data_IF_415912614007
#
_entry.id   IF_415912614007
#
_cell.length_a   1.000
_cell.length_b   1.000
_cell.length_c   1.000
_cell.angle_alpha   90.00
_cell.angle_beta   90.00
_cell.angle_gamma   90.00
#
_symmetry.space_group_name_H-M   'P 1'
#
loop_
_entity.id
_entity.type
_entity.pdbx_description
1 polymer ?
#
# COMPACT_ATOMS: atom_id res chain seq x y z
N UNK A 1 -4.48 11.41 -21.10
CA UNK A 1 -6.44 11.47 -20.54
C UNK A 1 -6.95 12.66 -21.18
N UNK A 2 -7.32 13.28 -22.46
CA UNK A 2 -8.15 13.99 -22.42
C UNK A 2 -9.47 14.34 -21.38
N UNK A 3 -9.64 15.57 -21.16
CA UNK A 3 -10.31 16.34 -20.13
C UNK A 3 -10.22 15.64 -18.84
N UNK A 4 -9.25 14.77 -18.22
CA UNK A 4 -9.23 14.65 -16.79
C UNK A 4 -10.07 13.37 -15.95
N UNK A 5 -11.23 13.08 -16.93
CA UNK A 5 -12.19 12.34 -16.48
C UNK A 5 -11.54 11.16 -15.81
N UNK A 6 -12.22 10.37 -14.93
CA UNK A 6 -11.86 9.16 -13.77
C UNK A 6 -12.83 8.19 -14.02
N UNK A 7 -12.99 7.07 -14.04
CA UNK A 7 -13.60 6.25 -13.38
C UNK A 7 -14.83 6.72 -12.02
N UNK A 8 -15.53 6.54 -11.66
CA UNK A 8 -15.96 6.52 -10.56
C UNK A 8 -15.86 5.20 -9.59
N UNK A 9 -15.44 5.38 -8.14
CA UNK A 9 -14.33 4.40 -7.58
C UNK A 9 -15.47 4.37 -6.57
N UNK A 10 -16.97 4.46 -6.54
CA UNK A 10 -17.63 4.35 -5.81
C UNK A 10 -18.39 3.19 -6.43
N UNK A 11 -18.30 3.06 -7.78
CA UNK A 11 -19.31 2.17 -8.58
C UNK A 11 -18.51 0.47 -8.66
N UNK A 12 -16.98 0.30 -8.11
CA UNK A 12 -16.46 -0.48 -8.18
C UNK A 12 -16.13 -0.82 -6.57
N UNK A 13 -16.62 -2.57 -6.84
CA UNK A 13 -15.81 -2.94 -5.24
C UNK A 13 -14.58 -3.36 -5.25
N UNK A 14 -13.69 -2.16 -5.06
CA UNK A 14 -12.38 -2.32 -4.31
C UNK A 14 -12.10 -2.19 -3.43
N UNK A 15 -11.00 -2.72 -2.63
CA UNK A 15 -10.43 -2.70 -1.53
C UNK A 15 -10.17 -1.22 -1.11
N UNK A 16 -10.84 -0.73 0.30
CA UNK A 16 -10.41 1.23 0.01
C UNK A 16 -9.02 1.36 0.19
N UNK A 17 -7.96 0.52 0.51
CA UNK A 17 -6.62 0.30 0.25
C UNK A 17 -6.11 1.24 -1.05
N UNK A 18 -6.41 -0.21 -2.25
CA UNK A 18 -6.07 0.50 -3.28
C UNK A 18 -6.93 1.50 -3.57
N UNK A 19 -8.12 1.46 -3.48
CA UNK A 19 -9.00 2.82 -3.92
C UNK A 19 -8.02 4.05 -3.12
N UNK A 20 -7.66 4.74 -1.98
CA UNK A 20 -6.89 5.58 -1.07
C UNK A 20 -6.01 5.97 -2.29
N UNK A 21 -4.69 5.03 -2.63
CA UNK A 21 -3.63 4.91 -3.68
C UNK A 21 -4.38 5.29 -5.00
N UNK A 22 -5.26 4.68 -5.84
CA UNK A 22 -5.62 5.34 -6.72
C UNK A 22 -6.04 6.87 -7.06
N UNK A 23 -6.57 7.03 -5.43
CA UNK A 23 -6.93 8.69 -5.54
C UNK A 23 -5.93 9.67 -5.75
N UNK A 24 -4.58 9.39 -4.85
CA UNK A 24 -3.38 9.97 -4.70
C UNK A 24 -2.54 9.95 -6.10
N UNK A 25 -3.00 9.12 -7.03
CA UNK A 25 -1.65 8.75 -7.96
C UNK A 25 -2.49 9.65 -8.95
N UNK A 26 -4.17 9.52 -9.26
CA UNK A 26 -4.94 10.60 -10.34
C UNK A 26 -5.27 12.06 -9.53
N UNK A 27 -4.64 12.62 -8.39
CA UNK A 27 -4.36 13.52 -8.57
C UNK A 27 -3.82 15.01 -9.64
N UNK A 28 -4.66 15.53 -9.27
CA UNK A 28 -4.24 16.83 -10.89
C UNK A 28 -3.24 17.03 -10.41
N UNK A 29 -2.28 17.30 -9.80
CA UNK A 29 -0.82 17.85 -9.34
C UNK A 29 0.00 16.99 -9.62
N UNK A 30 1.05 16.69 -10.24
CA UNK A 30 1.70 16.00 -10.98
C UNK A 30 3.01 16.14 -9.70
N UNK A 31 2.97 17.19 -8.99
CA UNK A 31 4.19 17.04 -7.90
C UNK A 31 3.48 16.46 -6.43
N UNK A 32 2.62 15.93 -6.47
CA UNK A 32 2.00 15.09 -5.59
C UNK A 32 1.51 13.61 -5.58
N UNK A 33 1.67 13.58 -6.78
CA UNK A 33 2.22 12.59 -7.30
C UNK A 33 2.87 11.16 -6.56
N UNK A 34 3.02 10.29 -5.76
CA UNK A 34 3.97 9.75 -5.45
C UNK A 34 5.20 9.00 -6.68
N UNK A 35 5.70 8.22 -6.14
CA UNK A 35 7.19 8.15 -7.07
C UNK A 35 6.60 6.25 -7.17
N UNK A 36 7.17 6.02 -8.90
CA UNK A 36 6.30 4.87 -9.19
C UNK A 36 7.93 3.58 -7.93
N UNK A 37 8.55 3.83 -7.15
CA UNK A 37 9.16 3.09 -6.43
C UNK A 37 8.30 3.09 -5.41
N UNK A 38 8.26 4.38 -4.50
CA UNK A 38 7.14 4.41 -3.88
C UNK A 38 5.68 3.23 -3.93
N UNK A 39 5.46 3.01 -5.29
CA UNK A 39 4.55 2.31 -5.25
C UNK A 39 4.69 0.93 -5.00
N UNK A 40 5.67 0.34 -6.03
CA UNK A 40 6.37 -0.79 -5.92
C UNK A 40 6.96 -1.44 -4.24
N UNK A 41 7.57 -0.61 -3.40
CA UNK A 41 7.66 -1.46 -2.35
C UNK A 41 6.62 -1.25 -1.26
N UNK A 42 5.59 -0.22 -1.81
CA UNK A 42 3.62 -0.63 -0.56
C UNK A 42 3.25 -1.83 -1.49
N UNK A 43 3.60 -2.29 -2.65
CA UNK A 43 2.95 -3.48 -2.92
C UNK A 43 3.91 -4.67 -2.56
N UNK A 44 5.09 -4.23 -2.40
CA UNK A 44 5.59 -5.76 -2.13
C UNK A 44 4.95 -6.00 -0.55
N UNK A 45 5.12 -4.58 0.07
CA UNK A 45 4.71 -4.81 1.28
C UNK A 45 3.32 -5.78 2.08
N UNK A 46 2.55 -4.67 0.61
CA UNK A 46 1.12 -5.57 0.76
C UNK A 46 1.37 -7.28 0.61
N UNK A 47 2.36 -7.67 -0.58
CA UNK A 47 2.32 -9.08 -1.16
C UNK A 47 2.77 -10.04 0.06
N UNK A 48 3.87 -9.38 1.27
CA UNK A 48 4.24 -10.48 1.57
C UNK A 48 3.56 -10.18 3.07
N UNK A 49 2.82 -9.17 3.77
CA UNK A 49 2.15 -9.03 4.86
C UNK A 49 0.71 -10.04 4.15
N UNK A 50 1.10 -10.48 3.10
CA UNK A 50 -0.64 -11.42 2.82
C UNK A 50 0.15 -13.11 2.62
N UNK A 51 1.41 -13.48 3.13
CA UNK A 51 2.63 -14.56 3.50
C UNK A 51 2.15 -14.29 4.82
N UNK A 52 1.52 -15.86 5.26
CA UNK A 52 1.48 -16.17 6.65
C UNK A 52 3.10 -16.67 7.18
N UNK A 53 3.90 -17.29 6.15
CA UNK A 53 5.30 -17.37 6.29
C UNK A 53 6.12 -15.67 6.93
N UNK A 54 5.53 -15.11 5.97
CA UNK A 54 6.30 -13.87 6.16
C UNK A 54 5.70 -13.07 7.71
N UNK A 55 4.38 -12.88 7.89
CA UNK A 55 3.93 -12.35 9.07
C UNK A 55 4.10 -13.23 10.40
N UNK A 56 4.54 -14.71 10.13
CA UNK A 56 5.38 -15.18 11.37
C UNK A 56 6.35 -15.03 11.77
N UNK A 57 7.37 -14.82 10.82
CA UNK A 57 8.73 -14.28 11.10
C UNK A 57 8.90 -12.62 11.40
N UNK A 58 8.07 -12.08 10.87
CA UNK A 58 8.14 -10.62 11.35
C UNK A 58 7.91 -10.69 13.10
N UNK A 59 6.28 -11.33 12.99
CA UNK A 59 5.79 -11.32 14.29
C UNK A 59 7.17 -11.96 15.29
N UNK A 60 7.61 -13.33 15.03
CA UNK A 60 8.51 -13.48 15.77
C UNK A 60 10.31 -12.56 15.90
N UNK A 61 10.27 -12.14 15.31
CA UNK A 61 11.38 -11.01 15.30
C UNK A 61 10.61 -9.86 16.47
N UNK A 62 10.14 -9.11 16.36
CA UNK A 62 9.42 -8.21 17.13
C UNK A 62 9.38 -8.84 18.87
N UNK A 63 8.53 -10.17 18.93
CA UNK A 63 8.54 -11.00 20.14
C UNK A 63 10.56 -10.98 21.15
N UNK A 64 11.13 -11.26 20.11
CA UNK A 64 12.61 -11.59 20.50
C UNK A 64 13.39 -10.21 21.13
N UNK A 65 13.22 -8.94 20.41
CA UNK A 65 13.23 -7.84 20.46
C UNK A 65 13.02 -6.92 22.02
N UNK A 66 11.61 -7.78 22.86
CA UNK A 66 11.04 -7.14 23.61
C UNK A 66 11.42 -8.03 24.72
N UNK A 67 11.77 -9.62 24.70
CA UNK A 67 12.13 -9.81 25.46
C UNK A 67 14.17 -10.22 25.52
N UNK A 68 14.76 -9.39 24.62
CA UNK A 68 16.27 -9.60 24.88
C UNK A 68 16.36 -8.03 25.91
N UNK A 69 15.16 -7.61 26.27
CA UNK A 69 15.28 -6.27 26.93
C UNK A 69 15.59 -6.54 28.35
N UNK A 70 14.98 -7.12 29.02
CA UNK A 70 15.20 -7.75 30.44
C UNK A 70 15.96 -8.79 30.52
#
# INVERSE_FOLDING_TARGET
ICNGLRPNLDIVNIPQLLKSLIIKYWGSNPLLRPKAAELQDYFKMWHNDSDPADLYISKKLSEHDINSSE
#
